data_IF_938108232517
#
_entry.id   IF_938108232517
#
_cell.length_a   1.000
_cell.length_b   1.000
_cell.length_c   1.000
_cell.angle_alpha   90.00
_cell.angle_beta   90.00
_cell.angle_gamma   90.00
#
_symmetry.space_group_name_H-M   'P 1'
#
loop_
_entity.id
_entity.type
_entity.pdbx_description
1 polymer ?
#
# COMPACT_ATOMS: atom_id res chain seq x y z
N UNK A 1 -14.86 -63.43 -29.99
CA UNK A 1 -15.96 -62.70 -29.17
C UNK A 1 -15.42 -62.51 -27.82
N UNK A 2 -15.46 -61.28 -27.65
CA UNK A 2 -15.60 -60.65 -25.94
C UNK A 2 -15.12 -59.61 -25.74
N UNK A 3 -16.05 -58.46 -25.69
CA UNK A 3 -16.28 -57.10 -25.57
C UNK A 3 -16.33 -57.08 -23.78
N UNK A 4 -14.99 -56.09 -23.22
CA UNK A 4 -15.08 -55.93 -21.83
C UNK A 4 -14.74 -54.49 -22.06
N UNK A 5 -16.05 -53.85 -21.89
CA UNK A 5 -16.41 -52.21 -21.71
C UNK A 5 -15.78 -51.76 -20.40
N UNK A 6 -14.71 -50.88 -20.71
CA UNK A 6 -14.36 -50.25 -19.36
C UNK A 6 -14.92 -48.92 -19.19
N UNK A 7 -16.00 -48.41 -18.70
CA UNK A 7 -16.74 -47.32 -18.23
C UNK A 7 -15.90 -46.24 -17.56
N UNK A 8 -14.95 -45.67 -18.20
CA UNK A 8 -14.77 -44.57 -18.09
C UNK A 8 -15.68 -43.36 -17.46
N UNK A 9 -15.06 -43.07 -15.90
CA UNK A 9 -15.82 -41.89 -15.24
C UNK A 9 -15.31 -40.92 -15.38
N UNK A 10 -15.81 -39.70 -16.55
CA UNK A 10 -15.50 -38.93 -16.60
C UNK A 10 -16.34 -37.46 -15.65
N UNK A 11 -14.86 -36.77 -15.01
CA UNK A 11 -15.42 -35.42 -14.00
C UNK A 11 -15.72 -34.38 -15.08
N UNK A 12 -17.27 -34.30 -14.36
CA UNK A 12 -18.29 -32.77 -14.93
C UNK A 12 -17.47 -31.59 -15.01
N UNK A 13 -17.45 -31.22 -16.61
CA UNK A 13 -17.30 -29.72 -16.29
C UNK A 13 -17.42 -28.55 -15.26
N UNK A 14 -16.38 -27.96 -14.96
CA UNK A 14 -16.03 -26.60 -14.24
C UNK A 14 -16.88 -25.83 -15.27
N UNK A 15 -18.01 -25.22 -14.60
CA UNK A 15 -18.11 -23.92 -15.50
C UNK A 15 -17.57 -22.59 -14.99
N UNK A 16 -17.07 -22.01 -15.59
CA UNK A 16 -16.48 -20.76 -15.57
C UNK A 16 -17.53 -19.50 -15.70
N UNK A 17 -17.81 -19.50 -14.18
CA UNK A 17 -18.78 -17.82 -13.98
C UNK A 17 -18.01 -16.93 -14.29
N UNK A 18 -18.46 -16.05 -15.25
CA UNK A 18 -18.08 -14.72 -15.72
C UNK A 18 -19.18 -13.93 -14.66
N UNK A 19 -18.44 -13.09 -14.02
CA UNK A 19 -18.18 -11.66 -12.58
C UNK A 19 -18.78 -10.79 -13.79
N UNK A 20 -19.57 -10.65 -14.75
CA UNK A 20 -20.20 -9.50 -14.86
C UNK A 20 -20.74 -8.23 -13.61
N UNK A 21 -19.92 -7.26 -13.13
CA UNK A 21 -19.99 -6.19 -12.52
C UNK A 21 -21.31 -5.31 -12.82
N UNK A 22 -22.70 -5.41 -12.49
CA UNK A 22 -23.70 -4.50 -12.66
C UNK A 22 -24.77 -4.37 -11.39
N UNK A 23 -24.41 -3.34 -10.92
CA UNK A 23 -24.97 -2.72 -9.81
C UNK A 23 -26.42 -2.51 -10.30
N UNK A 24 -27.42 -2.82 -9.95
CA UNK A 24 -28.77 -1.69 -9.94
C UNK A 24 -28.78 -1.39 -7.95
N UNK A 25 -29.50 -0.47 -8.21
CA UNK A 25 -29.40 0.22 -6.82
C UNK A 25 -30.94 -0.32 -5.85
N UNK A 26 -30.68 -0.03 -4.65
CA UNK A 26 -32.07 -0.58 -3.89
C UNK A 26 -31.84 0.59 -2.74
N UNK A 27 -32.64 1.29 -2.46
CA UNK A 27 -33.27 1.87 -0.72
C UNK A 27 -32.75 1.94 0.08
N UNK A 28 -32.45 2.16 0.90
CA UNK A 28 -32.78 2.58 2.70
C UNK A 28 -32.83 3.82 2.94
N UNK A 29 -33.96 4.07 3.64
CA UNK A 29 -34.92 5.36 3.77
C UNK A 29 -34.42 5.56 5.39
N UNK A 30 -33.13 6.28 5.59
CA UNK A 30 -32.53 6.35 6.85
C UNK A 30 -32.79 7.97 7.56
N UNK A 31 -33.98 7.88 8.41
CA UNK A 31 -34.62 8.85 9.35
C UNK A 31 -33.69 9.70 9.98
N UNK A 32 -33.98 10.44 10.19
CA UNK A 32 -33.49 11.88 10.67
C UNK A 32 -33.65 11.58 12.18
N UNK A 33 -32.43 12.01 13.34
CA UNK A 33 -32.82 12.53 14.78
C UNK A 33 -33.16 13.85 14.54
N UNK A 34 -33.79 14.29 14.74
CA UNK A 34 -34.36 16.11 15.16
C UNK A 34 -34.59 15.44 17.20
N UNK A 35 -34.16 15.72 18.08
CA UNK A 35 -33.87 15.97 19.07
C UNK A 35 -33.01 15.92 19.93
N UNK A 36 -32.96 16.91 20.55
CA UNK A 36 -32.27 17.35 21.99
C UNK A 36 -32.80 18.55 22.17
N UNK A 37 -34.07 18.73 22.79
CA UNK A 37 -34.95 19.82 23.04
C UNK A 37 -34.12 20.16 24.25
N UNK A 38 -34.21 21.48 24.56
CA UNK A 38 -34.57 22.71 25.18
C UNK A 38 -35.23 22.28 26.58
N UNK A 39 -34.58 21.87 27.59
CA UNK A 39 -34.75 21.92 29.00
C UNK A 39 -33.84 22.02 30.00
N UNK A 40 -33.93 23.82 30.31
CA UNK A 40 -34.62 23.88 31.57
C UNK A 40 -34.40 25.38 31.62
N UNK A 41 -35.53 25.59 31.47
CA UNK A 41 -36.10 27.33 31.55
C UNK A 41 -37.49 27.13 33.28
N UNK A 42 -36.91 27.04 34.24
CA UNK A 42 -37.79 27.11 35.17
C UNK A 42 -37.24 26.83 36.35
N UNK A 43 -36.43 28.78 36.79
CA UNK A 43 -36.40 29.05 38.27
C UNK A 43 -36.99 30.60 38.65
N UNK A 44 -37.65 30.65 39.46
CA UNK A 44 -38.19 32.14 39.89
C UNK A 44 -37.52 33.33 40.08
N UNK A 45 -37.81 34.64 39.45
CA UNK A 45 -37.77 35.89 39.50
C UNK A 45 -37.76 36.09 41.03
N UNK A 46 -36.98 37.10 41.76
CA UNK A 46 -36.66 37.72 42.47
C UNK A 46 -36.31 37.37 44.18
N UNK A 47 -35.01 37.45 44.65
CA UNK A 47 -34.82 37.77 45.56
C UNK A 47 -34.77 39.27 45.92
N UNK A 48 -34.74 39.19 47.57
CA UNK A 48 -34.86 40.62 47.39
C UNK A 48 -33.01 40.91 48.22
N UNK A 49 -32.50 42.39 48.03
CA UNK A 49 -31.56 42.73 48.64
C UNK A 49 -31.66 42.72 50.19
N UNK A 50 -31.41 41.91 50.49
CA UNK A 50 -30.58 41.74 52.12
C UNK A 50 -29.18 42.04 52.17
N UNK A 51 -28.65 43.71 52.63
CA UNK A 51 -27.65 43.76 52.92
C UNK A 51 -27.12 43.71 54.29
N UNK A 52 -26.74 42.38 53.60
CA UNK A 52 -25.80 41.53 55.11
C UNK A 52 -24.76 42.33 55.68
N UNK A 53 -24.67 42.84 56.39
CA UNK A 53 -23.16 43.62 57.01
C UNK A 53 -21.82 42.84 56.77
N UNK A 54 -21.22 43.32 56.19
CA UNK A 54 -19.90 42.68 55.96
C UNK A 54 -19.40 42.61 57.40
N UNK A 55 -19.14 41.65 58.02
CA UNK A 55 -18.49 41.01 59.19
C UNK A 55 -16.82 41.27 58.97
N UNK A 56 -16.46 42.34 59.18
CA UNK A 56 -15.15 43.16 58.69
C UNK A 56 -14.28 41.76 59.28
N UNK A 57 -13.32 41.69 58.59
CA UNK A 57 -12.47 40.64 58.77
C UNK A 57 -11.52 41.54 59.61
N UNK A 58 -11.61 41.41 60.99
CA UNK A 58 -10.59 42.27 62.02
C UNK A 58 -9.78 41.53 61.94
N UNK A 59 -8.72 42.37 61.35
CA UNK A 59 -6.89 41.43 61.48
C UNK A 59 -6.53 42.19 62.95
N UNK A 60 -6.86 40.54 63.55
CA UNK A 60 -6.69 40.48 64.87
C UNK A 60 -5.44 40.17 64.68
N UNK A 61 -4.18 41.23 64.40
CA UNK A 61 -2.50 41.10 64.42
C UNK A 61 -2.40 40.11 66.56
N UNK A 62 -2.47 39.26 66.47
CA UNK A 62 -1.64 38.35 67.36
C UNK A 62 -1.16 37.35 66.47
N UNK A 63 -0.13 37.09 67.14
CA UNK A 63 1.23 36.15 65.86
C UNK A 63 0.26 35.28 65.31
N UNK A 64 0.29 34.96 63.84
CA UNK A 64 -0.17 34.01 63.12
C UNK A 64 1.14 32.96 63.28
N UNK A 65 0.92 32.51 64.16
CA UNK A 65 1.96 30.92 64.17
C UNK A 65 2.21 30.43 62.87
N UNK A 66 3.45 30.17 62.89
CA UNK A 66 4.15 30.04 61.61
C UNK A 66 3.87 28.86 60.71
N UNK A 67 2.93 28.08 61.32
CA UNK A 67 2.09 26.82 61.24
C UNK A 67 1.13 27.11 60.37
N UNK A 68 0.66 28.15 60.48
CA UNK A 68 -0.99 28.86 60.03
C UNK A 68 -0.40 29.13 58.25
N UNK A 69 0.60 29.97 58.75
CA UNK A 69 1.24 31.11 57.50
C UNK A 69 1.92 29.83 56.27
N UNK A 70 2.28 28.45 56.82
CA UNK A 70 3.26 27.09 56.22
C UNK A 70 1.53 26.08 55.68
N UNK A 71 0.55 26.38 56.65
CA UNK A 71 -0.85 25.64 55.79
C UNK A 71 -1.19 26.04 54.64
N UNK A 72 -1.27 27.65 54.76
CA UNK A 72 -1.89 28.63 53.42
C UNK A 72 -1.07 28.14 52.07
N UNK A 73 0.40 28.21 52.91
CA UNK A 73 1.33 28.87 51.51
C UNK A 73 1.88 26.94 51.03
N UNK A 74 1.16 26.27 51.61
CA UNK A 74 1.13 24.58 51.07
C UNK A 74 -0.22 24.08 50.29
N UNK A 75 -1.35 24.82 51.14
CA UNK A 75 -2.42 25.05 49.98
C UNK A 75 -2.41 25.41 49.07
N UNK A 76 -2.06 26.72 48.63
CA UNK A 76 -1.60 27.96 47.63
C UNK A 76 -1.19 27.19 46.66
N UNK A 77 0.08 26.66 47.22
CA UNK A 77 1.00 26.55 46.21
C UNK A 77 0.47 24.65 45.46
N UNK A 78 -0.38 23.85 46.54
CA UNK A 78 -1.41 22.95 45.77
C UNK A 78 -2.34 23.03 44.58
N UNK A 79 -3.19 24.40 45.29
CA UNK A 79 -3.78 24.88 44.21
C UNK A 79 -3.25 25.24 43.41
N UNK A 80 -2.18 26.16 43.16
CA UNK A 80 -1.68 26.67 42.05
C UNK A 80 -0.67 25.47 41.10
N UNK A 81 -0.79 24.05 41.66
CA UNK A 81 -0.14 23.34 40.86
C UNK A 81 -1.08 22.04 40.13
N UNK A 82 -2.38 22.51 40.77
CA UNK A 82 -3.36 21.78 40.39
C UNK A 82 -4.46 22.86 39.00
N UNK A 83 -4.36 24.08 39.21
CA UNK A 83 -4.48 24.69 38.32
C UNK A 83 -3.51 24.95 37.47
N UNK A 84 -2.19 24.86 37.56
CA UNK A 84 -1.09 24.44 36.29
C UNK A 84 -1.47 23.21 35.65
N UNK A 85 -1.84 22.29 35.79
CA UNK A 85 -2.43 20.54 35.45
C UNK A 85 -3.53 20.41 34.91
N UNK A 86 -4.92 21.58 35.03
CA UNK A 86 -6.12 21.71 34.82
C UNK A 86 -6.14 22.83 33.17
N UNK A 87 -4.63 23.59 33.14
CA UNK A 87 -4.26 24.21 32.03
C UNK A 87 -3.67 24.17 30.73
N UNK A 88 -2.99 22.59 30.69
CA UNK A 88 -2.27 22.37 29.77
C UNK A 88 -3.25 21.23 29.35
N UNK A 89 -4.58 21.35 28.94
CA UNK A 89 -5.36 21.18 27.60
C UNK A 89 -4.42 21.07 25.82
N UNK A 90 -3.93 20.33 25.54
CA UNK A 90 -3.55 20.10 24.25
C UNK A 90 -4.96 20.02 23.68
N UNK A 91 -5.45 21.63 23.00
CA UNK A 91 -6.27 21.26 21.91
C UNK A 91 -6.35 19.84 20.94
N UNK A 92 -6.62 18.58 21.24
CA UNK A 92 -7.30 17.82 20.98
C UNK A 92 -8.34 17.82 19.42
N UNK A 93 -7.91 19.27 18.82
CA UNK A 93 -9.19 18.89 17.52
C UNK A 93 -8.90 17.66 17.47
N UNK A 94 -10.79 17.23 17.49
CA UNK A 94 -11.29 15.96 17.34
C UNK A 94 -11.12 15.64 15.89
N UNK A 95 -11.45 14.33 15.46
CA UNK A 95 -11.21 13.69 14.11
C UNK A 95 -11.61 14.92 13.10
N UNK A 96 -11.18 15.36 12.14
CA UNK A 96 -11.30 16.80 11.21
C UNK A 96 -11.70 15.67 10.00
N UNK A 97 -12.62 15.38 9.63
CA UNK A 97 -12.64 14.43 8.29
C UNK A 97 -12.42 15.63 6.98
N UNK A 98 -11.49 15.28 6.99
CA UNK A 98 -10.83 16.44 5.51
C UNK A 98 -11.16 15.45 4.05
N UNK A 99 -11.48 16.43 3.26
CA UNK A 99 -11.58 16.09 2.27
C UNK A 99 -10.36 15.09 1.39
N UNK A 100 -11.42 13.89 0.71
CA UNK A 100 -10.26 12.94 -0.06
C UNK A 100 -9.99 13.41 -0.87
N UNK A 101 -9.06 14.76 -1.00
CA UNK A 101 -8.66 14.80 -2.25
C UNK A 101 -6.97 15.20 -2.21
N UNK A 102 -6.22 14.61 -3.58
CA UNK A 102 -5.11 14.18 -3.87
C UNK A 102 -4.26 15.27 -4.48
N UNK A 103 -3.06 15.37 -4.27
CA UNK A 103 -2.44 16.60 -5.18
C UNK A 103 -0.83 16.14 -5.41
N UNK A 104 -1.04 15.78 -6.54
CA UNK A 104 -0.03 15.32 -7.12
C UNK A 104 1.34 15.99 -6.89
N UNK A 105 2.59 15.15 -5.91
CA UNK A 105 3.95 16.36 -6.54
C UNK A 105 5.04 15.99 -7.60
N UNK A 106 5.49 16.63 -7.74
CA UNK A 106 7.09 16.22 -8.69
C UNK A 106 7.60 15.08 -9.34
N UNK A 107 7.20 14.44 -8.25
CA UNK A 107 8.54 12.97 -8.14
C UNK A 107 6.78 12.10 -8.60
N UNK A 108 5.57 12.45 -8.45
CA UNK A 108 4.65 11.49 -9.84
C UNK A 108 4.01 10.77 -7.96
N UNK A 109 4.21 11.11 -6.85
CA UNK A 109 3.33 10.44 -5.93
C UNK A 109 2.33 11.94 -5.98
N UNK A 110 1.34 11.17 -4.66
CA UNK A 110 -0.10 12.18 -4.22
C UNK A 110 0.35 12.23 -2.63
N UNK A 111 -0.25 13.22 -2.07
CA UNK A 111 0.00 13.85 -1.21
C UNK A 111 -1.58 14.25 -1.02
N UNK A 112 -2.20 13.93 -0.05
CA UNK A 112 -3.76 14.01 1.15
C UNK A 112 -3.44 15.42 2.07
N UNK A 113 -4.65 16.04 2.04
CA UNK A 113 -4.90 17.11 3.23
C UNK A 113 -4.80 16.84 4.74
N UNK A 114 -3.84 17.01 5.70
CA UNK A 114 -3.86 16.82 6.50
C UNK A 114 -4.04 17.92 8.00
N UNK A 115 -3.99 17.78 9.08
CA UNK A 115 -4.42 18.52 10.30
C UNK A 115 -5.60 19.43 10.50
N UNK A 116 -5.01 20.11 11.67
CA UNK A 116 -6.70 20.96 11.89
C UNK A 116 -7.16 21.77 10.84
N UNK A 117 -6.44 22.08 9.77
CA UNK A 117 -6.97 23.24 8.53
C UNK A 117 -6.93 22.29 7.33
N UNK A 118 -6.91 20.74 7.60
CA UNK A 118 -6.91 20.51 6.20
C UNK A 118 -5.99 20.93 4.78
N UNK A 119 -5.12 21.09 5.41
CA UNK A 119 -3.91 21.82 4.36
C UNK A 119 -3.31 20.65 3.64
N UNK A 120 -2.68 20.70 2.44
CA UNK A 120 -2.03 19.46 2.08
C UNK A 120 -0.96 19.48 2.57
N UNK A 121 -0.43 18.02 3.21
CA UNK A 121 0.52 17.65 3.33
C UNK A 121 1.93 18.02 2.54
N UNK A 122 2.93 18.78 2.96
CA UNK A 122 4.23 18.51 1.95
C UNK A 122 4.77 17.80 1.49
N UNK A 123 5.04 17.87 0.18
CA UNK A 123 5.07 16.80 -0.97
C UNK A 123 6.82 16.36 -0.24
N UNK A 124 6.91 15.24 -0.46
CA UNK A 124 8.71 15.06 0.12
C UNK A 124 9.50 15.31 -1.23
N UNK A 125 10.03 16.72 -0.31
CA UNK A 125 10.89 16.91 -0.89
C UNK A 125 11.92 15.93 -1.17
N UNK A 126 12.90 16.65 -2.89
CA UNK A 126 14.02 15.99 -3.28
C UNK A 126 14.59 15.25 -2.78
N UNK A 127 14.65 15.31 -1.09
CA UNK A 127 15.70 15.04 -0.22
C UNK A 127 15.79 13.58 -0.41
N UNK A 128 15.02 12.71 -0.46
CA UNK A 128 14.95 11.54 -0.52
C UNK A 128 14.37 10.75 -2.50
N UNK A 129 14.92 11.44 -3.01
CA UNK A 129 14.83 10.81 -4.62
C UNK A 129 16.33 11.00 -5.44
N UNK A 130 17.11 11.49 -4.41
CA UNK A 130 18.34 11.20 -4.65
C UNK A 130 19.65 10.74 -3.15
N UNK A 131 19.18 10.17 -2.67
CA UNK A 131 19.80 8.74 -2.21
C UNK A 131 18.93 7.86 -1.61
N UNK A 132 19.13 7.21 -2.28
CA UNK A 132 19.44 5.86 -2.85
C UNK A 132 20.89 5.89 -2.69
N UNK A 133 21.75 5.55 -1.96
CA UNK A 133 23.56 5.70 -2.18
C UNK A 133 23.46 5.18 -3.60
N UNK A 134 24.38 5.51 -4.33
CA UNK A 134 24.83 4.69 -5.50
C UNK A 134 25.33 3.39 -5.53
N UNK A 135 23.66 2.76 -5.65
CA UNK A 135 23.47 1.40 -6.25
C UNK A 135 24.16 1.18 -6.89
N UNK A 136 24.84 0.69 -6.99
CA UNK A 136 25.76 -0.10 -8.53
C UNK A 136 24.64 -0.85 -8.95
N UNK A 137 24.30 -0.63 -10.45
CA UNK A 137 23.70 -1.41 -11.16
C UNK A 137 24.04 -2.12 -12.04
N UNK A 138 23.93 -3.43 -12.42
CA UNK A 138 24.43 -3.83 -13.69
C UNK A 138 22.50 -4.07 -14.84
N UNK A 139 22.99 -4.67 -15.73
CA UNK A 139 21.94 -5.38 -16.69
C UNK A 139 21.74 -6.35 -16.82
N UNK A 140 20.54 -7.09 -16.63
CA UNK A 140 20.10 -7.98 -17.03
C UNK A 140 19.55 -8.04 -18.50
N UNK A 141 20.33 -8.24 -19.30
CA UNK A 141 19.74 -9.00 -20.78
C UNK A 141 19.32 -10.34 -21.33
N UNK A 142 18.81 -10.46 -22.30
CA UNK A 142 18.42 -12.05 -22.98
C UNK A 142 17.64 -11.89 -23.90
N UNK A 143 17.30 -12.86 -24.16
CA UNK A 143 16.87 -13.49 -25.82
C UNK A 143 16.37 -14.68 -25.46
N UNK A 144 14.86 -14.82 -26.04
CA UNK A 144 14.40 -15.69 -25.74
C UNK A 144 13.76 -16.96 -27.61
N UNK A 145 14.16 -18.12 -27.40
CA UNK A 145 13.79 -18.21 -28.46
C UNK A 145 12.62 -19.47 -28.79
N UNK A 146 11.63 -19.66 -30.04
CA UNK A 146 10.36 -20.57 -29.58
C UNK A 146 10.71 -21.51 -31.30
N UNK A 147 10.56 -22.63 -30.44
CA UNK A 147 10.82 -23.59 -31.65
C UNK A 147 10.99 -25.23 -31.33
N UNK A 148 10.40 -25.91 -32.12
CA UNK A 148 9.94 -25.70 -33.59
C UNK A 148 8.82 -25.27 -33.79
N UNK A 149 8.43 -24.46 -34.75
CA UNK A 149 6.77 -24.39 -35.03
C UNK A 149 5.97 -25.32 -35.89
N UNK A 150 6.98 -25.54 -36.79
CA UNK A 150 6.32 -26.11 -37.97
C UNK A 150 6.64 -27.88 -37.61
N UNK A 151 6.12 -29.08 -37.70
CA UNK A 151 6.42 -30.71 -37.83
C UNK A 151 6.73 -30.42 -39.54
N UNK A 152 8.57 -30.94 -39.41
CA UNK A 152 9.32 -30.28 -40.92
C UNK A 152 9.76 -29.31 -41.72
N UNK A 153 10.94 -29.24 -42.22
CA UNK A 153 11.35 -27.89 -42.74
C UNK A 153 11.05 -28.20 -44.15
N UNK A 154 10.52 -27.11 -44.78
CA UNK A 154 10.25 -26.91 -46.18
C UNK A 154 11.04 -25.75 -46.89
N UNK A 155 11.18 -26.64 -47.98
CA UNK A 155 11.89 -25.80 -49.00
C UNK A 155 10.80 -25.14 -50.49
N UNK A 156 10.98 -23.92 -50.46
CA UNK A 156 11.08 -23.10 -49.35
C UNK A 156 10.45 -23.00 -47.92
N UNK A 157 11.05 -22.25 -46.96
CA UNK A 157 10.46 -22.29 -45.60
C UNK A 157 9.46 -21.44 -46.06
N UNK A 158 8.16 -22.22 -45.36
CA UNK A 158 6.60 -21.34 -44.52
C UNK A 158 7.39 -20.31 -43.42
N UNK A 159 6.60 -19.11 -44.29
CA UNK A 159 6.33 -18.12 -43.65
C UNK A 159 5.86 -17.97 -42.17
N UNK A 160 4.82 -18.78 -42.27
CA UNK A 160 4.07 -19.07 -40.80
C UNK A 160 5.28 -20.00 -39.86
N UNK A 161 6.07 -20.39 -40.28
CA UNK A 161 7.37 -21.08 -39.62
C UNK A 161 8.18 -20.07 -38.43
N UNK A 162 7.81 -18.27 -38.55
CA UNK A 162 8.07 -17.76 -37.61
C UNK A 162 7.37 -17.59 -36.29
N UNK A 163 7.96 -17.14 -35.22
CA UNK A 163 7.02 -17.04 -34.27
C UNK A 163 6.68 -15.85 -34.28
N UNK A 164 5.59 -15.65 -33.80
CA UNK A 164 4.56 -14.26 -33.60
C UNK A 164 4.51 -13.56 -32.56
N UNK A 165 5.16 -12.12 -32.93
CA UNK A 165 5.28 -11.25 -31.51
C UNK A 165 4.71 -11.71 -30.48
N UNK A 166 3.33 -12.11 -30.63
CA UNK A 166 2.26 -12.56 -29.28
C UNK A 166 2.81 -13.57 -28.51
N UNK A 167 3.48 -14.32 -29.63
CA UNK A 167 3.60 -15.61 -28.79
C UNK A 167 5.39 -15.55 -28.23
N UNK A 168 5.64 -14.69 -28.73
CA UNK A 168 6.77 -13.48 -27.28
C UNK A 168 6.47 -12.76 -26.37
N UNK A 169 5.65 -12.09 -26.47
CA UNK A 169 4.81 -11.30 -25.58
C UNK A 169 4.60 -12.54 -24.42
N UNK A 170 3.70 -13.72 -24.72
CA UNK A 170 3.04 -14.13 -23.91
C UNK A 170 4.12 -15.01 -22.91
N UNK A 171 5.60 -14.94 -22.86
CA UNK A 171 5.90 -15.61 -22.58
C UNK A 171 7.02 -14.86 -21.65
N UNK A 172 6.11 -15.04 -20.09
CA UNK A 172 6.66 -13.88 -18.71
C UNK A 172 8.09 -14.69 -18.48
N UNK A 173 8.96 -13.66 -18.50
CA UNK A 173 10.55 -13.85 -17.20
C UNK A 173 10.11 -12.92 -16.23
N UNK A 174 10.37 -14.06 -14.72
CA UNK A 174 10.17 -13.75 -13.60
C UNK A 174 11.79 -13.31 -12.91
N UNK A 175 12.00 -12.55 -12.48
CA UNK A 175 13.51 -12.17 -11.36
C UNK A 175 12.97 -12.31 -10.37
N UNK A 176 13.30 -13.49 -9.61
CA UNK A 176 13.13 -13.45 -8.25
C UNK A 176 14.84 -13.06 -7.43
N UNK A 177 14.85 -12.87 -6.22
CA UNK A 177 15.63 -12.65 -5.24
C UNK A 177 16.56 -14.09 -5.46
N UNK A 178 17.68 -14.03 -4.60
CA UNK A 178 19.32 -15.32 -4.89
C UNK A 178 18.38 -16.41 -3.79
N UNK A 179 16.90 -16.51 -3.56
CA UNK A 179 16.08 -17.69 -3.03
C UNK A 179 14.70 -18.08 -3.32
N UNK A 180 14.76 -17.38 -4.05
CA UNK A 180 13.14 -17.02 -4.94
C UNK A 180 11.93 -17.03 -4.43
N UNK A 181 11.97 -16.12 -3.17
CA UNK A 181 11.47 -16.49 -2.04
C UNK A 181 10.17 -14.80 -2.74
N UNK A 182 11.29 -14.02 -3.13
CA UNK A 182 10.94 -13.03 -3.36
C UNK A 182 10.58 -12.66 -5.04
N UNK A 183 9.51 -12.11 -5.55
CA UNK A 183 9.53 -11.44 -6.92
C UNK A 183 10.03 -10.20 -7.28
N UNK A 184 11.17 -10.01 -7.88
CA UNK A 184 11.22 -8.26 -7.65
C UNK A 184 11.17 -7.73 -9.05
N UNK A 185 11.23 -8.43 -10.20
CA UNK A 185 10.56 -8.04 -11.10
C UNK A 185 10.28 -9.10 -12.43
N UNK A 186 9.03 -8.76 -13.36
CA UNK A 186 8.14 -9.15 -14.34
C UNK A 186 8.61 -8.37 -15.60
N UNK A 187 9.04 -9.32 -16.29
CA UNK A 187 9.83 -8.73 -17.90
C UNK A 187 8.78 -9.65 -18.77
N UNK A 188 8.41 -8.78 -19.76
CA UNK A 188 7.79 -9.12 -21.33
C UNK A 188 8.83 -9.12 -22.38
N UNK A 189 9.06 -10.24 -23.12
CA UNK A 189 9.63 -9.80 -24.36
C UNK A 189 9.31 -9.24 -25.32
N UNK A 190 10.35 -7.97 -25.91
CA UNK A 190 9.32 -7.43 -27.27
C UNK A 190 9.17 -8.56 -28.50
N UNK A 191 8.95 -7.75 -29.38
CA UNK A 191 8.52 -8.99 -31.00
C UNK A 191 9.61 -10.11 -31.06
N UNK A 192 10.56 -9.50 -31.27
CA UNK A 192 11.60 -10.28 -31.66
C UNK A 192 12.42 -11.41 -30.09
N UNK A 193 11.76 -11.22 -29.24
CA UNK A 193 12.53 -12.14 -27.79
C UNK A 193 13.40 -11.64 -27.05
N UNK A 194 13.77 -10.45 -27.45
CA UNK A 194 14.68 -9.59 -26.41
C UNK A 194 14.19 -9.47 -25.48
N UNK A 195 14.91 -9.34 -24.26
CA UNK A 195 13.81 -8.61 -23.10
C UNK A 195 15.43 -7.83 -22.70
N UNK A 196 15.56 -7.13 -21.40
CA UNK A 196 16.38 -6.17 -20.64
C UNK A 196 15.65 -5.12 -19.89
N UNK A 197 16.67 -5.62 -18.46
CA UNK A 197 16.54 -4.39 -16.92
C UNK A 197 17.24 -4.39 -16.62
N UNK A 198 17.43 -3.21 -15.89
CA UNK A 198 18.39 -2.31 -14.98
C UNK A 198 18.11 -2.80 -13.19
N UNK A 199 19.13 -3.85 -13.00
CA UNK A 199 18.92 -4.28 -11.58
C UNK A 199 20.29 -3.76 -10.54
N UNK A 200 19.67 -3.56 -9.86
CA UNK A 200 21.28 -3.43 -8.53
C UNK A 200 21.77 -4.63 -8.43
N UNK A 201 23.15 -4.45 -7.67
CA UNK A 201 24.18 -5.32 -8.09
C UNK A 201 23.56 -6.30 -6.94
N UNK A 202 23.41 -7.77 -7.03
CA UNK A 202 23.38 -8.93 -6.17
C UNK A 202 23.17 -9.90 -7.12
N UNK A 203 22.82 -11.52 -6.64
CA UNK A 203 22.55 -12.42 -7.11
C UNK A 203 20.87 -12.56 -7.46
N UNK A 204 20.21 -13.12 -8.14
CA UNK A 204 18.93 -13.38 -8.45
C UNK A 204 18.93 -14.13 -9.42
N UNK A 205 17.66 -14.85 -9.25
CA UNK A 205 17.11 -16.52 -10.14
C UNK A 205 15.91 -15.88 -10.95
N UNK A 206 16.54 -16.31 -12.41
CA UNK A 206 15.30 -16.12 -13.51
C UNK A 206 14.98 -17.24 -13.61
N UNK A 207 13.38 -16.95 -14.22
CA UNK A 207 12.32 -18.22 -14.07
C UNK A 207 11.52 -17.34 -15.03
N UNK A 208 10.83 -18.38 -15.89
CA UNK A 208 9.76 -18.55 -16.78
C UNK A 208 8.73 -19.51 -16.09
N UNK A 209 7.53 -18.86 -16.97
CA UNK A 209 6.10 -20.00 -17.18
C UNK A 209 6.87 -21.25 -18.17
N UNK A 210 6.17 -22.51 -17.50
CA UNK A 210 6.88 -23.74 -18.06
C UNK A 210 5.47 -23.96 -18.65
N UNK A 211 5.50 -23.72 -20.16
CA UNK A 211 4.33 -24.39 -20.58
C UNK A 211 4.07 -26.19 -20.22
N UNK A 212 2.54 -25.99 -20.74
CA UNK A 212 2.47 -27.81 -20.36
C UNK A 212 3.00 -28.71 -21.26
N UNK A 213 3.38 -28.24 -22.50
CA UNK A 213 3.98 -29.49 -23.32
C UNK A 213 4.85 -28.45 -24.13
N UNK A 214 5.85 -29.15 -24.59
CA UNK A 214 7.40 -28.09 -25.01
C UNK A 214 8.17 -28.06 -24.01
N UNK A 215 8.33 -27.53 -22.81
CA UNK A 215 9.10 -27.10 -21.87
C UNK A 215 10.10 -25.75 -21.64
N UNK A 216 10.95 -25.68 -21.12
CA UNK A 216 11.81 -24.66 -21.43
C UNK A 216 13.16 -25.16 -21.02
N UNK A 217 14.19 -24.42 -21.67
CA UNK A 217 15.43 -24.87 -21.44
C UNK A 217 16.31 -23.19 -21.31
N UNK A 218 17.45 -23.74 -20.41
CA UNK A 218 18.13 -22.31 -19.79
C UNK A 218 17.38 -21.22 -18.63
N UNK A 219 16.27 -21.99 -18.26
CA UNK A 219 15.60 -21.58 -17.06
C UNK A 219 14.99 -22.31 -16.08
N UNK A 220 15.15 -22.58 -14.78
CA UNK A 220 15.49 -20.97 -13.64
C UNK A 220 16.82 -21.46 -14.05
N UNK A 221 17.89 -20.09 -13.93
CA UNK A 221 19.01 -19.72 -14.30
C UNK A 221 19.72 -18.80 -13.04
N UNK A 222 20.83 -18.86 -11.98
CA UNK A 222 20.78 -17.91 -11.33
C UNK A 222 22.18 -17.06 -12.11
N UNK A 223 22.08 -15.67 -11.46
CA UNK A 223 22.78 -14.82 -12.56
C UNK A 223 23.09 -13.67 -10.92
N UNK A 224 24.72 -13.27 -11.50
CA UNK A 224 25.13 -12.70 -10.43
C UNK A 224 25.40 -11.16 -11.24
N UNK A 225 25.02 -10.04 -10.62
CA UNK A 225 24.45 -8.72 -11.68
C UNK A 225 25.59 -8.02 -11.13
N UNK A 226 27.09 -7.56 -11.35
CA UNK A 226 28.47 -6.90 -11.05
C UNK A 226 27.65 -5.21 -11.24
N UNK A 227 28.74 -3.93 -11.39
CA UNK A 227 27.97 -2.80 -10.99
C UNK A 227 28.61 -2.21 -12.52
N UNK A 228 27.65 -2.04 -13.50
CA UNK A 228 27.79 -1.28 -15.40
C UNK A 228 27.96 -3.04 -15.74
N UNK A 229 27.76 -3.72 -15.21
CA UNK A 229 28.18 -4.92 -16.02
C UNK A 229 26.50 -5.25 -16.60
N UNK A 230 26.82 -6.30 -17.82
CA UNK A 230 25.90 -6.23 -18.58
C UNK A 230 25.75 -7.92 -18.89
N UNK A 231 24.60 -8.87 -18.10
CA UNK A 231 25.04 -10.44 -17.79
C UNK A 231 23.48 -10.77 -19.12
N UNK A 232 24.31 -11.18 -19.91
CA UNK A 232 23.28 -11.92 -20.99
C UNK A 232 22.56 -13.44 -20.49
N UNK A 233 22.11 -13.75 -21.02
CA UNK A 233 21.39 -15.02 -20.83
C UNK A 233 20.47 -15.61 -22.02
N UNK A 234 20.26 -17.09 -22.53
CA UNK A 234 19.53 -17.26 -23.42
C UNK A 234 18.31 -18.18 -22.49
N UNK A 235 17.30 -18.39 -23.30
CA UNK A 235 15.92 -19.02 -22.84
C UNK A 235 15.37 -19.93 -24.00
N UNK A 236 15.44 -20.89 -24.21
CA UNK A 236 14.66 -22.04 -25.76
C UNK A 236 13.45 -22.21 -24.75
N UNK A 237 12.45 -22.29 -25.60
CA UNK A 237 11.14 -22.65 -25.30
C UNK A 237 10.94 -23.88 -26.75
N UNK A 238 11.10 -24.77 -26.40
CA UNK A 238 10.36 -26.29 -27.30
C UNK A 238 8.90 -26.43 -26.85
N UNK A 239 8.68 -26.27 -28.01
CA UNK A 239 6.89 -26.52 -28.55
C UNK A 239 6.62 -27.85 -28.18
N UNK A 240 7.34 -28.80 -27.98
CA UNK A 240 7.21 -30.05 -28.27
C UNK A 240 5.90 -30.92 -30.01
N UNK A 241 7.14 -29.97 -30.66
CA UNK A 241 6.63 -30.81 -32.41
C UNK A 241 7.45 -31.53 -32.57
N UNK A 242 7.06 -32.18 -33.32
CA UNK A 242 8.71 -33.57 -34.13
C UNK A 242 7.87 -34.19 -35.44
#
# INVERSE_FOLDING_TARGET
>A
MSHKQGRHVYPRSIEARYFAGRHPGFYLEGKAPSGAANLLASLPRSLPAQAGKLRGYSASNKGFTTIELIVIAAILSAIAFLLLQLGSQPRSDGPVACTMEAKQCPDGSFVGRTGPKCEFAECPSAANSDTSDSVARGTLSGTITIGPICPVETDPPDPRCKPSPEAYAARTIYVYDQNRERLIRTLSPNAQGGFSTLLPVGRYVIDVDHPPVGGATGAPITVDIGKGETVTIHIDFDTGIR
#
